data_IF_488329292793
#
_entry.id   IF_488329292793
#
_cell.length_a   1.000
_cell.length_b   1.000
_cell.length_c   1.000
_cell.angle_alpha   90.00
_cell.angle_beta   90.00
_cell.angle_gamma   90.00
#
_symmetry.space_group_name_H-M   'P 1'
#
loop_
_entity.id
_entity.type
_entity.pdbx_description
1 polymer ?
#
# COMPACT_ATOMS: atom_id res chain seq x y z
N UNK A 1 15.32 -20.94 -10.25
CA UNK A 1 15.12 -20.11 -9.03
C UNK A 1 15.79 -20.28 -8.18
N UNK A 2 16.70 -19.18 -7.28
CA UNK A 2 17.20 -19.16 -5.81
C UNK A 2 16.35 -19.09 -4.67
N UNK A 3 16.72 -19.72 -4.15
CA UNK A 3 16.23 -19.73 -2.86
C UNK A 3 15.62 -18.60 -1.87
N UNK A 4 16.52 -17.63 -2.16
CA UNK A 4 16.49 -16.21 -1.96
C UNK A 4 15.32 -14.90 -2.74
N UNK A 5 15.49 -15.65 -3.54
CA UNK A 5 14.63 -14.70 -4.79
C UNK A 5 13.13 -14.99 -4.36
N UNK A 6 13.06 -16.66 -4.21
CA UNK A 6 11.42 -17.36 -3.98
C UNK A 6 10.94 -16.27 -2.50
N UNK A 7 11.46 -16.10 -1.39
CA UNK A 7 11.53 -15.66 -0.33
C UNK A 7 11.24 -14.34 -0.76
N UNK A 8 12.07 -13.52 -1.19
CA UNK A 8 11.82 -12.01 -1.56
C UNK A 8 11.02 -12.16 -1.99
N UNK A 9 10.05 -12.67 -2.92
CA UNK A 9 8.97 -12.77 -4.01
C UNK A 9 7.55 -13.06 -2.71
N UNK A 10 7.53 -13.66 -1.81
CA UNK A 10 6.57 -14.35 -1.22
C UNK A 10 6.39 -13.45 0.33
N UNK A 11 7.78 -12.69 0.58
CA UNK A 11 7.85 -11.49 1.65
C UNK A 11 6.93 -10.31 0.68
N UNK A 12 7.04 -10.10 -0.44
CA UNK A 12 6.99 -8.54 -1.50
C UNK A 12 5.55 -8.60 -1.67
N UNK A 13 4.79 -9.72 -2.19
CA UNK A 13 3.91 -10.31 -2.68
C UNK A 13 2.88 -10.84 -1.36
N UNK A 14 2.76 -10.74 -0.61
CA UNK A 14 2.18 -11.48 0.61
C UNK A 14 2.47 -9.83 1.65
N UNK A 15 2.68 -10.07 2.81
CA UNK A 15 2.53 -9.26 4.09
C UNK A 15 3.07 -7.86 3.53
N UNK A 16 4.46 -7.90 2.83
CA UNK A 16 4.67 -6.51 2.73
C UNK A 16 3.66 -5.79 1.47
N UNK A 17 3.11 -6.26 0.72
CA UNK A 17 1.77 -6.05 -0.39
C UNK A 17 0.61 -5.41 0.44
N UNK A 18 0.57 -6.27 1.89
CA UNK A 18 -0.92 -6.32 2.46
C UNK A 18 -0.80 -4.66 3.10
N UNK A 19 0.47 -4.83 4.27
CA UNK A 19 0.69 -3.71 4.84
C UNK A 19 0.52 -2.26 4.10
N UNK A 20 1.39 -2.19 2.62
CA UNK A 20 1.62 -1.11 2.09
C UNK A 20 0.09 -0.87 1.15
N UNK A 21 -1.03 -1.67 1.09
CA UNK A 21 -2.30 -1.53 1.09
C UNK A 21 -3.42 -0.93 2.20
N UNK A 22 -3.21 -1.32 3.29
CA UNK A 22 -3.70 -1.01 4.02
C UNK A 22 -3.17 0.78 4.83
N UNK A 23 -1.97 0.84 4.61
CA UNK A 23 -1.47 1.80 4.47
C UNK A 23 -1.27 2.91 3.80
N UNK A 24 -1.81 2.76 2.22
CA UNK A 24 -2.32 3.35 0.98
C UNK A 24 -4.07 3.99 2.04
N UNK A 25 -4.89 3.22 2.39
CA UNK A 25 -5.85 3.25 2.73
C UNK A 25 -6.51 4.00 4.18
N UNK A 26 -5.33 4.20 4.77
CA UNK A 26 -5.45 4.40 6.27
C UNK A 26 -5.16 6.24 6.25
N UNK A 27 -4.86 6.64 5.03
CA UNK A 27 -4.53 7.92 5.24
C UNK A 27 -6.09 8.74 4.46
N UNK A 28 -6.77 7.80 3.70
CA UNK A 28 -7.35 8.60 2.47
C UNK A 28 -9.07 9.27 3.04
N UNK A 29 -9.56 8.37 4.60
CA UNK A 29 -10.07 9.26 5.82
C UNK A 29 -9.83 10.55 6.04
N UNK A 30 -8.57 11.00 6.13
CA UNK A 30 -8.24 12.20 6.73
C UNK A 30 -7.97 13.35 5.37
N UNK A 31 -8.18 12.85 3.94
CA UNK A 31 -7.84 13.81 3.07
C UNK A 31 -9.05 14.29 2.33
N UNK A 32 -9.98 13.12 2.53
CA UNK A 32 -11.75 13.12 1.53
C UNK A 32 -12.21 14.10 2.81
N UNK A 33 -13.29 15.29 2.21
CA UNK A 33 -13.96 15.38 2.42
C UNK A 33 -15.13 14.34 3.36
N UNK A 34 -15.97 15.20 4.24
CA UNK A 34 -16.87 14.29 4.84
C UNK A 34 -18.08 14.70 3.66
N UNK A 35 -19.01 13.24 3.55
CA UNK A 35 -19.72 12.77 2.78
C UNK A 35 -20.75 13.60 3.44
N UNK A 36 -22.18 14.02 3.12
CA UNK A 36 -23.63 14.36 3.41
C UNK A 36 -23.77 13.34 4.54
N UNK A 37 -23.15 12.06 4.96
CA UNK A 37 -24.01 11.47 6.39
C UNK A 37 -22.97 11.64 7.44
N UNK A 38 -22.28 12.80 7.12
CA UNK A 38 -20.70 13.16 7.80
C UNK A 38 -19.67 12.15 8.59
N UNK A 39 -19.28 10.84 7.48
CA UNK A 39 -18.86 10.14 7.52
C UNK A 39 -17.95 9.75 6.25
N UNK A 40 -16.28 9.50 6.27
CA UNK A 40 -15.67 9.98 5.27
C UNK A 40 -15.81 8.85 4.02
N UNK A 41 -15.63 9.10 3.24
CA UNK A 41 -16.10 8.48 2.23
C UNK A 41 -15.71 7.19 1.96
N UNK A 42 -16.50 5.98 1.98
CA UNK A 42 -15.59 4.80 2.14
C UNK A 42 -15.91 3.92 1.02
N UNK A 43 -16.56 4.43 0.10
CA UNK A 43 -16.61 3.90 -1.27
C UNK A 43 -14.84 3.91 -2.17
N UNK A 44 -14.37 5.27 -1.91
CA UNK A 44 -13.00 4.73 -2.39
C UNK A 44 -12.33 4.13 -1.43
N UNK A 45 -11.55 4.08 -0.19
CA UNK A 45 -11.05 2.85 0.42
C UNK A 45 -11.50 1.12 -0.08
N UNK A 46 -12.81 1.56 -0.11
CA UNK A 46 -13.18 0.04 -0.74
C UNK A 46 -13.23 -0.29 -2.10
N UNK A 47 -12.87 0.40 -3.11
CA UNK A 47 -12.37 -0.01 -4.43
C UNK A 47 -10.87 0.03 -4.95
N UNK A 48 -10.31 0.82 -4.12
CA UNK A 48 -8.56 1.38 -4.38
C UNK A 48 -7.61 0.35 -3.51
N UNK A 49 -8.95 -0.58 -2.48
CA UNK A 49 -7.94 -1.26 -1.63
C UNK A 49 -7.60 -2.65 -2.28
N UNK A 50 -8.65 -3.31 -2.91
CA UNK A 50 -8.71 -4.36 -3.74
C UNK A 50 -7.64 -4.09 -5.06
N UNK A 51 -7.60 -3.20 -5.73
CA UNK A 51 -7.16 -2.41 -6.95
C UNK A 51 -5.43 -2.34 -6.37
N UNK A 52 -4.71 -2.02 -5.51
CA UNK A 52 -3.62 -1.67 -5.06
C UNK A 52 -3.05 -2.77 -4.48
N UNK A 53 -4.03 -3.74 -3.67
CA UNK A 53 -3.11 -4.87 -3.35
C UNK A 53 -3.16 -6.05 -4.02
N UNK A 54 -4.11 -5.91 -5.13
CA UNK A 54 -3.76 -6.57 -6.29
C UNK A 54 -2.53 -6.70 -7.22
N UNK A 55 -2.35 -5.29 -7.71
CA UNK A 55 -1.18 -4.79 -8.22
C UNK A 55 0.25 -4.86 -6.82
N UNK A 56 -0.27 -4.87 -5.97
CA UNK A 56 1.29 -4.85 -5.17
C UNK A 56 1.36 -6.53 -4.52
N UNK A 57 0.98 -7.51 -4.78
CA UNK A 57 0.52 -9.01 -5.14
C UNK A 57 1.47 -8.84 -6.53
N UNK A 58 0.98 -8.59 -7.65
CA UNK A 58 1.22 -9.04 -8.97
C UNK A 58 2.98 -8.56 -9.25
N UNK A 59 2.83 -7.36 -9.04
CA UNK A 59 4.48 -6.62 -9.25
C UNK A 59 5.56 -7.01 -8.57
N UNK A 60 5.71 -7.81 -7.64
CA UNK A 60 6.63 -8.75 -6.89
C UNK A 60 6.95 -10.15 -7.76
N UNK A 61 5.68 -10.70 -8.35
CA UNK A 61 5.98 -11.36 -9.08
C UNK A 61 6.06 -11.61 -10.22
N UNK A 62 5.64 -10.50 -11.50
CA UNK A 62 5.53 -10.50 -12.76
C UNK A 62 7.28 -10.08 -13.02
N UNK A 63 7.89 -9.16 -11.34
CA UNK A 63 9.44 -8.65 -12.31
C UNK A 63 10.46 -9.45 -12.16
N UNK A 64 11.63 -8.85 -12.98
CA UNK A 64 13.00 -9.45 -13.36
C UNK A 64 13.92 -9.02 -12.41
N UNK A 65 13.43 -8.36 -11.33
CA UNK A 65 14.06 -7.41 -10.49
C UNK A 65 13.58 -6.96 -9.05
N UNK A 66 13.35 -8.34 -8.07
CA UNK A 66 12.73 -7.53 -6.76
C UNK A 66 13.16 -6.47 -6.36
N UNK A 67 15.03 -6.40 -6.13
CA UNK A 67 14.85 -5.46 -4.83
C UNK A 67 14.71 -3.98 -5.71
N UNK A 68 13.95 -3.21 -6.65
CA UNK A 68 13.63 -2.62 -7.24
C UNK A 68 11.85 -2.46 -6.42
N UNK A 69 11.69 -3.78 -6.74
CA UNK A 69 10.15 -3.25 -6.25
C UNK A 69 10.27 -3.19 -4.57
N UNK A 70 11.29 -4.17 -3.84
CA UNK A 70 11.40 -3.60 -2.53
C UNK A 70 11.78 -2.10 -2.11
N UNK A 71 13.00 -1.76 -2.62
CA UNK A 71 12.82 -0.14 -2.76
C UNK A 71 11.78 0.95 -2.64
N UNK A 72 11.04 0.43 -3.68
CA UNK A 72 9.62 1.13 -4.14
C UNK A 72 8.84 1.08 -2.84
N UNK A 73 8.55 -0.33 -2.70
CA UNK A 73 7.94 -0.34 -1.46
C UNK A 73 8.14 0.31 0.06
N UNK A 74 9.71 0.46 0.53
CA UNK A 74 9.61 0.84 1.32
C UNK A 74 9.47 2.34 1.25
N UNK A 75 10.40 2.83 -0.36
CA UNK A 75 10.03 4.72 -0.38
C UNK A 75 8.35 4.77 0.08
N UNK A 76 7.48 4.61 -0.59
CA UNK A 76 5.98 4.05 -0.63
C UNK A 76 5.10 4.11 0.84
N UNK A 77 6.10 3.44 1.42
CA UNK A 77 5.50 3.15 2.99
C UNK A 77 5.81 4.23 4.06
N UNK A 78 7.02 4.59 3.77
CA UNK A 78 7.37 6.16 4.31
C UNK A 78 6.58 7.45 4.53
N UNK A 79 6.79 7.41 2.68
CA UNK A 79 5.67 8.53 2.21
C UNK A 79 4.41 8.66 3.08
N UNK A 80 3.82 7.48 2.96
CA UNK A 80 2.10 7.14 3.47
C UNK A 80 2.32 7.36 4.47
N UNK A 81 3.30 6.72 5.82
CA UNK A 81 3.50 7.41 7.15
C UNK A 81 3.68 8.34 7.35
N UNK A 82 4.71 9.11 6.74
CA UNK A 82 4.69 10.78 6.64
C UNK A 82 3.55 11.46 6.34
N UNK A 83 2.58 11.20 5.52
CA UNK A 83 1.43 12.05 5.20
C UNK A 83 0.56 11.98 5.71
N UNK A 84 0.41 10.06 6.82
CA UNK A 84 -0.68 10.27 7.66
C UNK A 84 -0.10 10.91 8.64
N UNK A 85 1.07 11.08 9.46
CA UNK A 85 2.07 11.26 10.65
C UNK A 85 1.52 12.96 10.86
N UNK A 86 1.64 13.68 9.45
CA UNK A 86 1.22 15.05 8.92
C UNK A 86 -0.18 15.11 9.06
N UNK A 87 -0.95 14.76 8.58
CA UNK A 87 -2.67 14.65 8.31
C UNK A 87 -2.79 14.70 9.95
N UNK A 88 -2.25 14.04 10.90
CA UNK A 88 -2.96 14.12 12.71
C UNK A 88 -2.25 15.13 13.58
N UNK A 89 -0.95 16.24 12.63
CA UNK A 89 -0.36 16.37 13.53
C UNK A 89 -0.93 18.06 13.39
N UNK A 90 -1.94 18.21 11.50
CA UNK A 90 -2.72 19.75 11.08
C UNK A 90 -3.78 19.55 11.37
#
# INVERSE_FOLDING_TARGET
MRRHETLWRWILAGPAALILSILAMAGLPTILPAGAGGINHLVLPVVLFPLLWASFVVWPVATTRPGRVATTYLALTALLLLLITLAFLT
#
